data_IF_011145463912
#
_entry.id   IF_011145463912
#
_cell.length_a   1.000
_cell.length_b   1.000
_cell.length_c   1.000
_cell.angle_alpha   90.00
_cell.angle_beta   90.00
_cell.angle_gamma   90.00
#
_symmetry.space_group_name_H-M   'P 1'
#
loop_
_entity.id
_entity.type
_entity.pdbx_description
1 polymer ?
#
# COMPACT_ATOMS: atom_id res chain seq x y z
N UNK A 1 -0.43 10.65 -2.37
CA UNK A 1 -0.37 9.44 -2.50
C UNK A 1 -0.16 8.32 -3.07
N UNK A 2 1.66 8.18 -3.38
CA UNK A 2 2.10 7.01 -3.56
C UNK A 2 2.91 6.72 -2.26
N UNK A 3 2.85 7.54 -1.38
CA UNK A 3 3.61 7.38 -0.15
C UNK A 3 2.28 6.44 0.72
N UNK A 4 1.03 6.73 0.90
CA UNK A 4 0.09 6.25 1.65
C UNK A 4 -0.25 4.78 1.03
N UNK A 5 -0.04 4.57 -0.34
CA UNK A 5 0.17 3.67 -1.47
C UNK A 5 1.34 2.54 -0.83
N UNK A 6 2.23 2.59 -0.64
CA UNK A 6 3.58 2.25 0.04
C UNK A 6 3.00 1.79 1.46
N UNK A 7 2.41 2.65 2.28
CA UNK A 7 2.30 2.36 3.67
C UNK A 7 1.36 1.36 3.73
N UNK A 8 0.29 1.12 2.83
CA UNK A 8 -0.86 0.27 2.75
C UNK A 8 -0.20 -1.68 2.26
N UNK A 9 0.70 -0.83 1.52
CA UNK A 9 1.27 -2.60 1.57
C UNK A 9 2.37 -2.75 2.18
N UNK A 10 3.09 -2.31 3.38
CA UNK A 10 3.50 -2.27 4.48
C UNK A 10 5.21 -2.34 4.55
N UNK A 11 5.53 -0.84 3.70
CA UNK A 11 6.12 0.34 4.38
C UNK A 11 6.39 0.87 5.20
N UNK A 12 7.44 0.94 6.00
CA UNK A 12 7.68 1.77 7.15
C UNK A 12 8.45 2.56 7.69
N UNK A 13 9.89 2.47 6.79
CA UNK A 13 11.33 2.99 7.08
C UNK A 13 11.12 4.02 5.90
N UNK A 14 11.87 5.92 6.23
CA UNK A 14 12.66 6.64 5.40
C UNK A 14 12.92 6.05 4.48
N UNK A 15 14.74 4.97 4.35
CA UNK A 15 14.70 4.23 3.24
C UNK A 15 13.89 4.00 2.43
N UNK A 16 12.99 3.25 2.74
CA UNK A 16 12.19 1.91 1.87
C UNK A 16 11.32 3.13 0.95
N UNK A 17 10.54 3.86 1.52
CA UNK A 17 9.90 4.94 0.84
C UNK A 17 10.67 5.59 -0.20
N UNK A 18 12.27 6.41 0.41
CA UNK A 18 13.01 6.27 -0.56
C UNK A 18 13.30 5.73 -1.78
N UNK A 19 13.70 4.27 -1.76
CA UNK A 19 14.11 3.46 -2.87
C UNK A 19 13.13 3.15 -3.88
N UNK A 20 11.63 2.93 -3.28
CA UNK A 20 10.66 3.14 -3.96
C UNK A 20 10.31 4.32 -4.96
N UNK A 21 10.25 5.06 -3.93
CA UNK A 21 10.25 6.53 -5.14
C UNK A 21 10.75 7.42 -5.65
N UNK A 22 11.93 6.94 -5.75
CA UNK A 22 13.37 7.50 -6.29
C UNK A 22 13.42 8.67 -6.34
N UNK A 23 12.87 9.61 -4.63
CA UNK A 23 13.09 10.95 -4.99
C UNK A 23 13.97 11.60 -3.66
N UNK A 24 14.50 12.48 -4.12
CA UNK A 24 15.46 13.21 -2.92
C UNK A 24 14.82 13.13 -1.40
N UNK A 25 15.62 12.72 -0.59
CA UNK A 25 15.29 12.94 0.54
C UNK A 25 14.76 14.47 1.45
N UNK A 26 14.85 15.26 1.05
CA UNK A 26 14.57 16.53 1.41
C UNK A 26 12.96 16.87 0.94
N UNK A 27 12.85 16.45 -0.26
CA UNK A 27 11.39 16.38 -0.80
C UNK A 27 10.98 14.70 -0.07
N UNK A 28 11.34 13.88 0.23
CA UNK A 28 10.13 12.85 1.14
C UNK A 28 10.34 13.51 2.49
N UNK A 29 11.50 13.94 3.39
CA UNK A 29 11.31 14.49 4.73
C UNK A 29 9.96 14.86 4.72
N UNK A 30 9.96 16.43 3.41
CA UNK A 30 8.70 17.33 3.42
C UNK A 30 7.46 16.61 3.30
N UNK A 31 7.13 15.63 2.62
CA UNK A 31 6.08 15.32 2.25
C UNK A 31 5.51 14.15 3.49
N UNK A 32 6.50 13.40 4.16
CA UNK A 32 6.13 12.57 5.66
C UNK A 32 5.55 13.27 6.25
N UNK A 33 6.07 14.76 6.75
CA UNK A 33 6.06 15.85 7.79
C UNK A 33 4.27 15.89 7.62
N UNK A 34 4.46 16.06 6.32
CA UNK A 34 2.90 16.85 5.82
C UNK A 34 2.16 15.88 6.17
N UNK A 35 2.09 14.28 5.66
CA UNK A 35 1.26 13.52 6.43
C UNK A 35 0.73 13.41 7.71
N UNK A 36 1.82 13.43 8.28
CA UNK A 36 1.99 13.25 9.75
C UNK A 36 1.25 14.80 10.31
N UNK A 37 1.46 16.08 9.68
CA UNK A 37 0.59 17.31 10.20
C UNK A 37 -0.76 17.03 10.33
N UNK A 38 -1.30 16.29 8.73
CA UNK A 38 -2.50 15.89 8.59
C UNK A 38 -3.13 14.67 9.24
N UNK A 39 -2.58 13.87 9.67
CA UNK A 39 -2.77 12.50 10.79
C UNK A 39 -3.14 11.84 9.93
N UNK A 40 -2.46 11.61 8.95
CA UNK A 40 -2.76 10.42 7.63
C UNK A 40 -1.54 9.25 8.49
N UNK A 41 -0.23 9.79 8.72
CA UNK A 41 0.66 9.02 9.31
C UNK A 41 0.97 9.42 10.82
N UNK A 42 1.76 8.65 11.50
CA UNK A 42 2.17 8.82 12.23
C UNK A 42 3.70 7.98 12.91
N UNK A 43 4.47 8.87 13.35
CA UNK A 43 5.97 8.66 14.03
C UNK A 43 5.65 7.89 14.77
N UNK A 44 6.49 6.38 14.97
CA UNK A 44 6.50 5.51 16.00
C UNK A 44 7.74 5.24 16.21
N UNK A 45 8.32 4.49 17.63
CA UNK A 45 9.82 4.12 17.52
C UNK A 45 9.93 3.06 16.59
N UNK A 46 10.83 2.64 16.40
CA UNK A 46 11.47 1.18 15.59
C UNK A 46 12.01 0.78 16.86
N UNK A 47 11.66 -0.47 17.29
CA UNK A 47 12.39 -1.45 17.93
C UNK A 47 13.81 -1.96 17.56
N UNK A 48 13.96 -1.99 16.07
CA UNK A 48 14.97 -2.47 15.86
C UNK A 48 16.55 -1.45 15.21
N UNK A 49 15.56 -0.22 15.40
CA UNK A 49 16.84 0.97 14.85
C UNK A 49 16.38 1.88 16.04
N UNK A 50 16.97 1.94 17.29
CA UNK A 50 16.76 2.87 18.62
C UNK A 50 17.17 4.52 17.98
N UNK A 51 16.46 4.94 17.69
CA UNK A 51 17.29 6.73 17.64
C UNK A 51 16.76 7.04 16.22
N UNK A 52 15.77 5.74 15.32
CA UNK A 52 15.47 6.02 14.15
C UNK A 52 13.71 5.62 14.02
N UNK A 53 13.01 6.80 13.95
CA UNK A 53 11.35 6.35 13.63
C UNK A 53 11.08 5.56 12.12
N UNK A 54 9.68 5.01 12.62
CA UNK A 54 9.25 4.54 11.41
C UNK A 54 7.96 5.58 11.54
N UNK A 55 7.26 5.04 10.52
CA UNK A 55 6.27 5.94 9.85
C UNK A 55 5.09 4.77 9.44
N UNK A 56 4.01 4.89 10.45
CA UNK A 56 2.93 4.04 10.03
C UNK A 56 1.36 4.81 9.87
N UNK A 57 0.69 4.07 9.01
CA UNK A 57 -0.72 4.67 8.69
C UNK A 57 -1.92 4.73 9.86
N UNK A 58 -2.05 6.04 10.04
CA UNK A 58 -3.34 5.89 11.23
C UNK A 58 -4.65 5.49 10.82
N UNK A 59 -5.67 5.79 11.33
CA UNK A 59 -6.99 4.98 11.39
C UNK A 59 -7.37 5.78 10.22
N UNK A 60 -7.14 7.01 9.56
CA UNK A 60 -7.36 8.33 9.39
C UNK A 60 -6.83 7.95 7.85
N UNK A 61 -5.67 7.58 8.01
CA UNK A 61 -4.35 6.54 6.65
C UNK A 61 -5.67 6.05 5.84
N UNK A 62 -5.79 4.69 7.09
CA UNK A 62 -6.35 3.41 6.43
C UNK A 62 -7.51 3.56 5.65
N UNK A 63 -7.90 4.67 6.05
CA UNK A 63 -9.49 4.90 5.82
C UNK A 63 -9.23 4.92 3.90
N UNK A 64 -8.11 5.41 3.61
CA UNK A 64 -8.01 6.01 2.20
C UNK A 64 -7.65 4.45 1.43
N UNK A 65 -7.56 3.60 2.40
CA UNK A 65 -7.31 2.54 1.61
C UNK A 65 -8.05 1.78 0.31
N UNK A 66 -9.78 1.81 0.52
CA UNK A 66 -10.59 1.16 -0.19
C UNK A 66 -10.87 2.12 -1.49
N UNK A 67 -10.53 3.21 -1.54
CA UNK A 67 -10.62 4.08 -2.36
C UNK A 67 -9.06 4.11 -3.40
N UNK A 68 -8.14 3.99 -2.65
CA UNK A 68 -6.80 3.59 -3.68
C UNK A 68 -7.05 2.03 -4.21
N UNK A 69 -7.81 1.02 -3.50
CA UNK A 69 -7.52 -0.41 -4.17
C UNK A 69 -8.83 -0.21 -5.03
N UNK A 70 -9.79 1.41 -5.16
CA UNK A 70 -10.87 0.92 -6.07
C UNK A 70 -9.80 1.54 -7.42
N UNK A 71 -9.56 2.56 -7.41
CA UNK A 71 -8.19 3.75 -8.35
C UNK A 71 -7.16 2.67 -9.03
N UNK A 72 -6.62 2.00 -8.05
CA UNK A 72 -5.81 0.76 -8.97
C UNK A 72 -6.34 -0.23 -9.47
N UNK A 73 -7.54 -0.46 -9.00
CA UNK A 73 -8.30 -1.64 -10.07
C UNK A 73 -8.76 -0.91 -11.58
N UNK A 74 -9.54 -0.13 -11.51
CA UNK A 74 -9.31 0.69 -12.46
C UNK A 74 -8.36 0.96 -13.41
N UNK A 75 -7.03 1.04 -13.06
CA UNK A 75 -6.02 1.51 -13.76
C UNK A 75 -5.85 0.12 -14.65
N UNK A 76 -5.35 -0.74 -13.70
CA UNK A 76 -5.24 -2.68 -14.44
C UNK A 76 -5.90 -2.09 -15.87
N UNK A 77 -7.30 -2.19 -15.31
CA UNK A 77 -8.35 -2.17 -16.61
C UNK A 77 -8.30 -1.48 -17.88
N UNK A 78 -8.01 -0.58 -17.54
CA UNK A 78 -7.57 0.94 -18.11
C UNK A 78 -6.68 1.48 -19.09
N UNK A 79 -5.22 0.72 -18.31
CA UNK A 79 -3.90 1.39 -18.12
C UNK A 79 -2.95 -0.16 -18.22
N UNK A 80 -3.12 -1.32 -18.43
CA UNK A 80 -2.52 -2.90 -18.06
C UNK A 80 -1.25 -2.62 -18.10
N UNK A 81 -0.57 -2.88 -17.33
CA UNK A 81 0.95 -3.19 -17.10
C UNK A 81 1.04 -4.50 -17.78
N UNK A 82 2.21 -4.39 -18.57
CA UNK A 82 2.94 -5.94 -19.23
C UNK A 82 3.29 -6.63 -18.43
N UNK A 83 2.45 -8.06 -18.62
CA UNK A 83 2.76 -9.22 -17.56
C UNK A 83 1.47 -9.20 -17.06
N UNK A 84 0.52 -8.15 -16.27
CA UNK A 84 -0.52 -8.49 -15.49
C UNK A 84 -0.61 -7.25 -14.48
N UNK A 85 -1.21 -7.24 -13.70
CA UNK A 85 -1.18 -6.33 -12.29
C UNK A 85 -0.70 -6.12 -11.57
N UNK A 86 0.45 -5.58 -11.20
CA UNK A 86 1.48 -4.82 -10.26
C UNK A 86 1.22 -5.41 -8.89
N UNK A 87 0.05 -5.83 -8.08
CA UNK A 87 -0.58 -5.79 -7.19
C UNK A 87 -1.68 -6.94 -7.55
N UNK A 88 -1.79 -8.07 -6.92
CA UNK A 88 -3.18 -8.59 -6.45
C UNK A 88 -4.07 -8.13 -5.29
N UNK A 89 -5.19 -8.42 -5.59
CA UNK A 89 -6.17 -7.94 -4.47
C UNK A 89 -6.86 -9.23 -3.72
N UNK A 90 -6.82 -9.61 -2.77
CA UNK A 90 -7.15 -10.85 -2.18
C UNK A 90 -7.57 -11.13 -1.53
N UNK A 91 -8.91 -11.60 -0.95
CA UNK A 91 -9.54 -11.52 0.27
C UNK A 91 -8.71 -11.96 1.41
N UNK A 92 -8.88 -11.84 2.02
CA UNK A 92 -8.30 -12.20 3.43
C UNK A 92 -8.80 -13.59 4.09
N UNK A 93 -8.09 -14.72 4.28
CA UNK A 93 -9.12 -15.94 4.91
C UNK A 93 -9.51 -16.43 3.75
N UNK A 94 -10.58 -16.15 2.61
CA UNK A 94 -10.73 -16.84 1.48
C UNK A 94 -10.23 -17.20 -0.04
N UNK A 95 -9.05 -16.02 -0.18
CA UNK A 95 -8.11 -16.22 -0.75
C UNK A 95 -8.71 -15.90 -2.32
N UNK A 96 -9.70 -15.00 -2.16
CA UNK A 96 -10.49 -14.90 -4.03
C UNK A 96 -9.97 -13.25 -3.88
N UNK A 97 -10.39 -13.01 -5.38
CA UNK A 97 -10.07 -11.52 -5.94
C UNK A 97 -11.22 -10.68 -5.77
N UNK A 98 -10.72 -9.26 -5.25
CA UNK A 98 -12.13 -8.67 -5.16
C UNK A 98 -11.96 -7.86 -6.45
N UNK A 99 -13.03 -8.03 -6.65
CA UNK A 99 -13.30 -7.03 -7.87
C UNK A 99 -13.65 -5.47 -7.53
N UNK A 100 -14.08 -4.65 -9.01
CA UNK A 100 -13.90 -3.39 -8.38
C UNK A 100 -14.99 -2.78 -8.07
N UNK A 101 -16.33 -3.23 -7.10
CA UNK A 101 -16.95 -3.00 -6.16
C UNK A 101 -16.50 -3.49 -4.47
N UNK A 102 -15.08 -4.26 -4.28
CA UNK A 102 -14.76 -4.74 -3.67
C UNK A 102 -15.57 -5.65 -3.02
N UNK A 103 -16.17 -6.23 -3.99
CA UNK A 103 -16.53 -7.71 -3.45
C UNK A 103 -15.97 -8.64 -3.73
N UNK A 104 -15.72 -9.67 -3.17
CA UNK A 104 -14.87 -10.61 -3.24
C UNK A 104 -15.78 -11.74 -4.55
N UNK A 105 -15.16 -12.40 -5.37
CA UNK A 105 -15.42 -13.27 -6.68
C UNK A 105 -15.83 -14.50 -6.39
N UNK A 106 -15.18 -14.85 -5.09
CA UNK A 106 -14.87 -16.33 -4.55
C UNK A 106 -16.29 -16.58 -3.98
N UNK A 107 -16.16 -15.40 -2.41
CA UNK A 107 -17.24 -16.24 -1.34
C UNK A 107 -18.71 -14.79 -1.67
N UNK A 108 -18.46 -13.68 -2.27
CA UNK A 108 -19.54 -12.51 -3.09
C UNK A 108 -19.62 -11.96 -1.80
N UNK A 109 -18.90 -11.76 -0.57
CA UNK A 109 -19.20 -10.95 0.18
C UNK A 109 -18.30 -9.91 0.03
N UNK A 110 -18.95 -8.56 0.95
CA UNK A 110 -18.14 -7.12 0.72
C UNK A 110 -16.84 -7.18 1.10
N UNK A 111 -15.73 -6.96 0.79
CA UNK A 111 -14.17 -6.75 1.66
C UNK A 111 -14.57 -5.68 2.64
N UNK A 112 -14.43 -6.14 3.92
CA UNK A 112 -14.09 -4.71 4.69
C UNK A 112 -12.69 -4.21 5.17
N UNK A 113 -12.50 -3.15 5.40
CA UNK A 113 -11.54 -2.15 5.70
C UNK A 113 -10.18 -3.51 6.56
N UNK A 114 -9.14 -3.83 5.70
CA UNK A 114 -8.68 -4.85 6.57
C UNK A 114 -8.75 -6.23 6.60
N UNK A 115 -9.45 -6.61 5.63
CA UNK A 115 -9.63 -8.14 4.93
C UNK A 115 -9.08 -7.93 3.64
N UNK A 116 -8.60 -7.05 3.21
CA UNK A 116 -7.48 -7.05 1.71
C UNK A 116 -6.37 -7.63 1.97
N UNK A 117 -5.89 -8.16 1.22
CA UNK A 117 -4.25 -8.74 1.37
C UNK A 117 -4.26 -7.91 -0.08
N UNK A 118 -2.87 -7.36 -0.46
CA UNK A 118 -1.93 -6.74 -1.39
C UNK A 118 -0.69 -7.52 -1.88
N UNK A 119 -0.64 -8.37 -1.94
CA UNK A 119 0.93 -9.43 -2.34
C UNK A 119 1.30 -8.95 -4.21
N UNK A 120 2.56 -8.46 -3.97
CA UNK A 120 2.98 -8.54 -5.38
C UNK A 120 2.27 -9.72 -6.40
N UNK A 121 2.01 -8.92 -7.60
CA UNK A 121 1.26 -9.67 -9.16
C UNK A 121 2.54 -10.29 -10.18
N UNK A 122 1.89 -10.42 -11.17
CA UNK A 122 2.98 -10.94 -11.99
C UNK A 122 3.31 -9.64 -13.02
N UNK A 123 2.84 -8.94 -12.49
CA UNK A 123 3.29 -7.09 -13.25
C UNK A 123 4.07 -6.54 -12.43
N UNK A 124 4.47 -7.07 -11.14
CA UNK A 124 5.10 -6.48 -10.47
C UNK A 124 6.74 -6.22 -11.00
N UNK A 125 7.55 -5.09 -10.45
CA UNK A 125 9.01 -4.88 -10.60
C UNK A 125 9.66 -6.03 -10.30
N UNK A 126 11.38 -6.32 -10.97
CA UNK A 126 11.85 -7.08 -10.56
C UNK A 126 12.25 -7.26 -8.95
N UNK A 127 12.22 -8.18 -8.16
CA UNK A 127 12.92 -7.87 -6.91
C UNK A 127 11.49 -7.13 -5.83
N UNK A 128 10.20 -7.40 -6.20
CA UNK A 128 9.12 -7.47 -5.18
C UNK A 128 9.04 -8.67 -5.37
N UNK A 129 8.98 -10.02 -5.41
CA UNK A 129 8.73 -11.03 -5.24
C UNK A 129 9.66 -11.83 -4.21
N UNK A 130 9.93 -11.07 -3.78
CA UNK A 130 11.28 -11.44 -2.38
C UNK A 130 10.16 -11.52 -1.52
N UNK A 131 9.95 -12.96 -0.76
CA UNK A 131 9.39 -13.25 0.59
C UNK A 131 9.97 -12.76 1.79
N UNK A 132 9.06 -12.13 2.23
CA UNK A 132 9.13 -11.20 3.71
C UNK A 132 8.74 -12.03 5.26
#
# INVERSE_FOLDING_TARGET
MLIIRDALVGLTRFEEFQAKLGIASNVLTNRLKRLCDEELLERVPDPERPGRPKYVLTDKGRELGPALIVLMKWGDRHYPTPGGPPRLTLHAGCGGNIGPDLRCERCGKHAARGEIELPPGPGAPRGEHVER
#
